data_IF_301671011992
#
_entry.id   IF_301671011992
#
_cell.length_a   1.000
_cell.length_b   1.000
_cell.length_c   1.000
_cell.angle_alpha   90.00
_cell.angle_beta   90.00
_cell.angle_gamma   90.00
#
_symmetry.space_group_name_H-M   'P 1'
#
loop_
_entity.id
_entity.type
_entity.pdbx_description
1 polymer ?
#
# COMPACT_ATOMS: atom_id res chain seq x y z
N UNK A 1 20.28 -12.71 -9.65
CA UNK A 1 19.05 -12.69 -8.99
C UNK A 1 17.88 -13.61 -8.96
N UNK A 2 17.15 -14.43 -7.84
CA UNK A 2 15.88 -14.56 -7.77
C UNK A 2 15.17 -12.84 -7.30
N UNK A 3 14.09 -12.39 -8.34
CA UNK A 3 13.74 -11.04 -8.29
C UNK A 3 12.71 -11.70 -6.95
N UNK A 4 12.72 -11.08 -5.25
CA UNK A 4 12.37 -11.48 -4.52
C UNK A 4 10.77 -10.85 -4.86
N UNK A 5 9.67 -11.51 -4.11
CA UNK A 5 7.99 -10.51 -4.43
C UNK A 5 8.40 -9.63 -2.90
N UNK A 6 8.00 -8.21 -2.76
CA UNK A 6 7.77 -6.88 -2.23
C UNK A 6 6.83 -7.21 -1.50
N UNK A 7 6.16 -7.25 -0.44
CA UNK A 7 5.28 -7.60 0.68
C UNK A 7 4.56 -5.78 0.98
N UNK A 8 3.04 -6.09 1.37
CA UNK A 8 3.03 -4.60 1.90
C UNK A 8 1.61 -5.40 2.46
N UNK A 9 1.65 -4.44 3.48
CA UNK A 9 0.57 -4.70 4.40
C UNK A 9 -0.42 -3.32 4.34
N UNK A 10 -1.50 -3.11 4.35
CA UNK A 10 -2.54 -2.23 4.40
C UNK A 10 -3.53 -1.92 4.74
N UNK A 11 -4.36 -1.33 5.78
CA UNK A 11 -5.45 -0.63 6.10
C UNK A 11 -6.62 -0.70 5.02
N UNK A 12 -7.78 -1.40 5.15
CA UNK A 12 -8.76 -0.96 4.39
C UNK A 12 -10.44 -1.28 4.97
N UNK A 13 -11.00 -1.25 4.67
CA UNK A 13 -12.11 -1.05 4.98
C UNK A 13 -12.65 -2.69 5.08
N UNK A 14 -13.61 -3.33 6.45
CA UNK A 14 -14.30 -4.46 5.85
C UNK A 14 -14.82 -4.92 5.12
N UNK A 15 -15.12 -4.51 5.05
CA UNK A 15 -16.29 -4.43 3.64
C UNK A 15 -15.85 -5.05 2.02
N UNK A 16 -14.68 -4.29 1.72
CA UNK A 16 -13.61 -4.16 1.12
C UNK A 16 -13.09 -5.56 1.10
N UNK A 17 -11.89 -5.60 2.24
CA UNK A 17 -11.51 -6.91 2.57
C UNK A 17 -12.08 -8.24 2.08
N UNK A 18 -13.66 -8.45 2.71
CA UNK A 18 -14.57 -9.47 2.41
C UNK A 18 -14.57 -9.39 0.50
N UNK A 19 -15.11 -8.24 0.02
CA UNK A 19 -15.34 -8.16 -0.86
C UNK A 19 -14.19 -9.00 -2.06
N UNK A 20 -13.43 -8.38 -1.84
CA UNK A 20 -11.47 -8.84 -2.47
C UNK A 20 -11.17 -9.77 -2.10
N UNK A 21 -11.34 -11.08 -1.01
CA UNK A 21 -11.53 -12.47 -0.41
C UNK A 21 -12.08 -13.00 -1.45
N UNK A 22 -13.63 -12.59 -1.72
CA UNK A 22 -14.55 -13.15 -3.04
C UNK A 22 -14.13 -13.24 -4.34
N UNK A 23 -13.94 -12.27 -4.38
CA UNK A 23 -13.06 -12.14 -6.01
C UNK A 23 -11.77 -13.10 -6.13
N UNK A 24 -10.77 -13.46 -5.14
CA UNK A 24 -9.36 -14.08 -5.15
C UNK A 24 -10.31 -15.15 -5.04
N UNK A 25 -11.08 -15.57 -4.20
CA UNK A 25 -11.80 -17.23 -4.34
C UNK A 25 -12.35 -17.68 -5.49
N UNK A 26 -13.39 -16.87 -6.37
CA UNK A 26 -13.27 -16.75 -7.51
C UNK A 26 -12.38 -17.09 -8.90
N UNK A 27 -11.36 -16.27 -8.71
CA UNK A 27 -10.31 -16.93 -9.70
C UNK A 27 -9.69 -17.87 -8.99
N UNK A 28 -9.77 -17.99 -8.21
CA UNK A 28 -8.54 -19.39 -7.59
C UNK A 28 -9.11 -20.70 -7.80
N UNK A 29 -10.89 -20.46 -7.88
CA UNK A 29 -11.13 -21.78 -8.13
C UNK A 29 -10.93 -22.20 -9.65
N UNK A 30 -11.56 -20.55 -10.30
CA UNK A 30 -10.88 -21.01 -11.89
C UNK A 30 -10.36 -21.55 -12.15
N UNK A 31 -9.05 -20.82 -11.88
CA UNK A 31 -7.67 -21.20 -11.86
C UNK A 31 -7.60 -22.92 -11.81
N UNK A 32 -8.03 -23.16 -10.55
CA UNK A 32 -7.84 -24.61 -10.20
C UNK A 32 -9.14 -25.58 -10.73
N UNK A 33 -9.95 -25.29 -11.29
CA UNK A 33 -11.19 -25.57 -12.71
C UNK A 33 -9.93 -26.34 -13.38
N UNK A 34 -9.19 -25.08 -14.31
CA UNK A 34 -8.43 -25.43 -15.83
C UNK A 34 -7.09 -25.79 -15.34
N UNK A 35 -6.68 -26.05 -14.06
CA UNK A 35 -5.15 -27.27 -13.70
C UNK A 35 -6.09 -28.80 -13.87
N UNK A 36 -7.51 -28.34 -13.68
CA UNK A 36 -7.84 -30.05 -13.64
C UNK A 36 -8.01 -30.48 -14.93
N UNK A 37 -8.94 -29.53 -15.74
CA UNK A 37 -9.48 -29.84 -17.23
C UNK A 37 -7.83 -29.89 -17.85
N UNK A 38 -6.92 -29.28 -17.83
CA UNK A 38 -5.81 -29.27 -18.46
C UNK A 38 -4.73 -30.58 -18.01
N UNK A 39 -5.05 -31.18 -16.85
CA UNK A 39 -4.18 -32.41 -16.00
C UNK A 39 -5.06 -33.76 -17.35
N UNK A 40 -6.32 -33.44 -16.91
CA UNK A 40 -7.43 -34.64 -18.01
C UNK A 40 -6.83 -34.34 -19.43
N UNK A 41 -6.72 -33.41 -20.44
CA UNK A 41 -6.35 -33.27 -21.62
C UNK A 41 -4.83 -33.82 -21.57
N UNK A 42 -3.87 -33.93 -20.80
CA UNK A 42 -2.62 -34.45 -21.24
C UNK A 42 -2.82 -35.62 -20.71
N UNK A 43 -3.55 -36.58 -20.04
CA UNK A 43 -3.54 -37.73 -19.68
C UNK A 43 -2.71 -38.07 -18.27
N UNK A 44 -2.59 -36.96 -17.80
CA UNK A 44 -1.01 -37.12 -16.98
C UNK A 44 -1.05 -38.16 -15.69
N UNK A 45 -2.65 -38.48 -15.61
CA UNK A 45 -2.80 -39.85 -14.62
C UNK A 45 -2.54 -41.47 -15.20
N UNK A 46 -2.65 -41.26 -16.70
CA UNK A 46 -2.07 -42.54 -17.45
C UNK A 46 -0.36 -42.42 -17.50
N UNK A 47 0.25 -41.19 -17.51
CA UNK A 47 1.46 -41.22 -17.87
C UNK A 47 2.37 -41.44 -16.66
N UNK A 48 3.37 -41.77 -16.71
CA UNK A 48 4.74 -42.38 -16.08
C UNK A 48 6.13 -41.81 -16.26
N UNK A 49 7.11 -41.64 -15.08
CA UNK A 49 8.37 -41.17 -15.56
C UNK A 49 8.74 -40.32 -16.04
N UNK A 50 9.99 -40.07 -17.26
CA UNK A 50 10.09 -38.79 -17.80
C UNK A 50 8.39 -38.35 -18.42
N UNK A 51 7.93 -38.76 -18.72
CA UNK A 51 6.53 -38.66 -19.69
C UNK A 51 5.68 -37.67 -18.88
N UNK A 52 5.36 -37.86 -17.87
CA UNK A 52 4.62 -37.60 -16.81
C UNK A 52 5.61 -36.36 -16.02
N UNK A 53 6.90 -36.16 -16.39
CA UNK A 53 7.49 -35.04 -16.04
C UNK A 53 7.99 -33.88 -16.81
N UNK A 54 7.71 -34.15 -17.95
CA UNK A 54 7.55 -33.43 -19.37
C UNK A 54 6.14 -32.61 -19.60
N UNK A 55 4.87 -33.76 -19.22
CA UNK A 55 3.52 -32.78 -19.08
C UNK A 55 3.60 -32.64 -17.73
N UNK A 56 4.09 -32.52 -16.57
CA UNK A 56 4.05 -31.48 -15.69
C UNK A 56 4.70 -30.23 -16.01
N UNK A 57 5.83 -30.01 -16.76
CA UNK A 57 6.92 -28.75 -17.37
C UNK A 57 5.53 -28.03 -17.75
N UNK A 58 4.87 -28.71 -18.87
CA UNK A 58 4.41 -28.13 -20.27
C UNK A 58 3.28 -27.19 -19.35
N UNK A 59 3.00 -27.90 -18.70
CA UNK A 59 1.29 -27.35 -17.59
C UNK A 59 1.94 -26.14 -16.96
N UNK A 60 2.76 -25.79 -16.35
CA UNK A 60 3.82 -25.23 -15.41
C UNK A 60 3.67 -23.85 -16.82
N UNK A 61 4.76 -23.82 -17.63
CA UNK A 61 4.80 -23.33 -18.88
C UNK A 61 3.70 -22.33 -19.27
N UNK A 62 2.78 -23.04 -19.69
CA UNK A 62 1.19 -23.20 -19.71
C UNK A 62 0.90 -21.88 -18.80
N UNK A 63 0.32 -22.62 -17.91
CA UNK A 63 -0.08 -21.76 -16.43
C UNK A 63 0.41 -20.61 -16.29
N UNK A 64 1.85 -20.56 -16.11
CA UNK A 64 2.75 -19.50 -16.21
C UNK A 64 2.48 -17.82 -17.39
N UNK A 65 3.00 -18.38 -18.39
CA UNK A 65 1.68 -17.83 -19.99
C UNK A 65 0.29 -17.38 -19.52
N UNK A 66 -0.76 -17.98 -19.17
CA UNK A 66 -1.93 -17.79 -18.64
C UNK A 66 -2.15 -16.73 -17.38
N UNK A 67 -0.95 -16.78 -16.77
CA UNK A 67 -0.82 -15.72 -15.88
C UNK A 67 0.00 -14.26 -15.95
N UNK A 68 0.91 -14.83 -16.81
CA UNK A 68 1.28 -13.54 -17.17
C UNK A 68 0.82 -12.65 -18.24
N UNK A 69 -0.49 -13.20 -19.03
CA UNK A 69 -1.81 -12.69 -19.72
C UNK A 69 -2.93 -12.08 -19.27
N UNK A 70 -2.93 -12.68 -18.01
CA UNK A 70 -3.44 -12.10 -16.83
C UNK A 70 -4.97 -12.83 -17.31
N UNK A 71 -4.93 -13.50 -17.37
CA UNK A 71 -6.01 -14.68 -17.85
C UNK A 71 -6.43 -15.55 -16.37
N UNK A 72 -5.39 -16.13 -16.07
CA UNK A 72 -5.20 -17.12 -14.51
C UNK A 72 -5.03 -15.67 -13.47
N UNK A 73 -6.15 -15.75 -12.39
CA UNK A 73 -5.54 -15.01 -11.07
C UNK A 73 -5.75 -15.26 -10.11
N UNK A 74 -5.62 -16.41 -9.35
CA UNK A 74 -5.71 -17.21 -8.75
C UNK A 74 -5.38 -16.66 -7.45
N UNK A 75 -4.31 -15.69 -7.34
CA UNK A 75 -3.73 -15.10 -5.84
C UNK A 75 -4.07 -13.71 -6.35
N UNK A 76 -3.91 -12.91 -4.80
CA UNK A 76 -4.50 -11.99 -4.25
C UNK A 76 -3.12 -10.35 -5.10
N UNK A 77 -1.89 -11.31 -5.44
CA UNK A 77 -0.64 -10.40 -6.32
C UNK A 77 -1.39 -10.18 -7.54
N UNK A 78 -1.94 -11.70 -8.23
CA UNK A 78 -2.37 -11.45 -9.98
C UNK A 78 -3.70 -10.67 -9.80
N UNK A 79 -4.52 -10.78 -8.75
CA UNK A 79 -5.88 -10.40 -8.78
C UNK A 79 -5.37 -8.04 -8.93
N UNK A 80 -4.45 -7.81 -8.08
CA UNK A 80 -4.54 -6.44 -7.80
C UNK A 80 -3.40 -5.65 -8.65
N UNK A 81 -2.32 -6.88 -9.28
CA UNK A 81 -1.30 -5.71 -10.20
C UNK A 81 -1.89 -5.07 -11.17
N UNK A 82 -2.55 -5.88 -11.85
CA UNK A 82 -3.59 -4.57 -13.21
C UNK A 82 -3.69 -2.96 -12.24
N UNK A 83 -4.47 -3.37 -11.23
CA UNK A 83 -5.34 -2.34 -10.94
C UNK A 83 -3.90 -1.50 -10.01
N UNK A 84 -3.17 -1.62 -9.79
CA UNK A 84 -1.82 -1.33 -8.90
C UNK A 84 -0.84 -0.73 -10.40
N UNK A 85 -1.13 -1.25 -11.78
CA UNK A 85 -0.55 -0.48 -13.00
C UNK A 85 -1.46 0.25 -13.72
N UNK A 86 -2.47 0.36 -14.02
CA UNK A 86 -3.59 0.79 -13.91
C UNK A 86 -3.72 2.22 -13.04
N UNK A 87 -3.62 2.47 -11.71
CA UNK A 87 -3.07 3.50 -10.65
C UNK A 87 -2.12 4.71 -10.92
N UNK A 88 -1.70 3.85 -10.94
CA UNK A 88 0.47 4.11 -11.30
C UNK A 88 -0.06 5.36 -12.86
N UNK A 89 -0.25 4.45 -13.76
CA UNK A 89 -0.26 5.15 -14.90
C UNK A 89 -1.42 6.17 -15.13
N UNK A 90 -2.56 5.91 -14.44
CA UNK A 90 -3.64 7.21 -14.46
C UNK A 90 -3.06 8.44 -13.20
N UNK A 91 -1.93 8.06 -12.64
CA UNK A 91 -1.66 9.65 -11.70
C UNK A 91 -0.41 9.91 -12.52
N UNK A 92 0.00 9.68 -13.68
CA UNK A 92 1.42 9.97 -13.96
C UNK A 92 2.76 8.84 -13.34
N UNK A 93 2.94 7.91 -12.82
CA UNK A 93 3.25 7.45 -11.51
C UNK A 93 3.81 6.54 -12.88
N UNK A 94 3.65 5.51 -13.72
CA UNK A 94 4.45 5.15 -14.53
C UNK A 94 5.35 5.48 -14.74
N UNK A 95 6.33 6.26 -14.80
CA UNK A 95 7.66 6.36 -15.33
C UNK A 95 8.67 5.98 -14.43
N UNK A 96 9.85 6.08 -14.99
CA UNK A 96 11.26 5.83 -14.39
C UNK A 96 11.51 7.02 -13.35
N UNK A 97 11.58 6.44 -11.93
CA UNK A 97 12.35 7.30 -11.18
C UNK A 97 13.79 6.22 -10.43
N UNK A 98 14.40 7.56 -9.86
CA UNK A 98 15.77 7.12 -9.08
C UNK A 98 15.22 5.90 -7.75
N UNK A 99 16.31 5.20 -7.60
CA UNK A 99 16.19 4.48 -6.08
C UNK A 99 15.96 5.40 -5.63
N UNK A 100 15.13 4.59 -4.02
CA UNK A 100 15.37 5.58 -3.22
C UNK A 100 16.80 5.11 -2.55
N UNK A 101 16.60 6.32 -1.59
CA UNK A 101 18.64 5.70 -0.81
C UNK A 101 17.86 5.02 0.56
N UNK A 102 18.86 4.60 0.83
CA UNK A 102 18.96 3.11 1.11
C UNK A 102 18.46 3.09 2.31
N UNK A 103 18.65 4.35 3.32
CA UNK A 103 18.13 4.91 4.85
C UNK A 103 16.64 4.90 4.71
N UNK A 104 15.90 4.97 3.77
CA UNK A 104 14.56 6.23 3.55
C UNK A 104 13.75 4.40 2.56
N UNK A 105 14.66 3.56 1.77
CA UNK A 105 13.69 2.49 1.42
C UNK A 105 13.26 1.53 2.24
N UNK A 106 13.87 1.18 3.49
CA UNK A 106 12.93 0.55 4.81
C UNK A 106 12.31 1.38 5.70
N UNK A 107 12.35 2.41 5.64
CA UNK A 107 11.71 3.22 6.53
C UNK A 107 9.76 2.89 6.83
N UNK A 108 9.76 1.78 7.31
CA UNK A 108 7.70 1.40 7.64
C UNK A 108 7.82 1.97 9.16
N UNK A 109 7.58 3.86 8.43
CA UNK A 109 7.23 4.49 9.62
C UNK A 109 6.06 5.73 8.79
N UNK A 110 5.36 5.66 9.71
CA UNK A 110 4.70 6.77 9.27
C UNK A 110 5.11 8.18 8.36
N UNK A 111 5.02 8.60 7.40
CA UNK A 111 5.20 9.76 6.53
C UNK A 111 5.18 10.95 7.40
N UNK A 112 6.30 11.85 7.81
CA UNK A 112 5.51 13.01 8.59
C UNK A 112 4.40 13.81 7.45
N UNK A 113 3.76 14.32 8.38
CA UNK A 113 2.09 14.76 7.64
C UNK A 113 1.15 13.51 7.67
N UNK A 114 1.45 12.39 7.54
CA UNK A 114 0.46 11.06 7.36
C UNK A 114 -0.27 10.71 8.39
N UNK A 115 -1.19 11.74 9.25
CA UNK A 115 -1.79 11.76 10.13
C UNK A 115 -3.20 10.50 10.04
N UNK A 116 -4.00 10.35 11.30
CA UNK A 116 -5.32 9.73 10.99
C UNK A 116 -6.30 10.79 10.01
N UNK A 117 -5.85 11.82 10.14
CA UNK A 117 -6.84 12.51 9.77
C UNK A 117 -6.40 12.69 8.22
N UNK A 118 -5.70 12.55 7.32
CA UNK A 118 -4.34 12.48 5.90
C UNK A 118 -6.07 11.63 5.15
N UNK A 119 -6.71 10.48 6.10
CA UNK A 119 -7.96 9.69 5.45
C UNK A 119 -9.29 10.31 5.66
N UNK A 120 -9.40 11.41 6.37
CA UNK A 120 -10.58 12.09 6.35
C UNK A 120 -11.85 10.72 6.70
N UNK A 121 -11.36 9.92 7.39
CA UNK A 121 -12.17 8.82 8.09
C UNK A 121 -12.59 9.16 9.46
N UNK A 122 -12.43 9.71 10.23
CA UNK A 122 -12.66 9.69 11.47
C UNK A 122 -14.47 9.78 11.72
N UNK A 123 -14.68 8.86 11.85
CA UNK A 123 -16.34 9.15 12.10
C UNK A 123 -16.51 10.22 13.47
N UNK A 124 -17.44 10.17 13.92
CA UNK A 124 -18.22 11.42 15.42
C UNK A 124 -17.44 10.71 16.47
N UNK A 125 -16.74 9.36 16.69
CA UNK A 125 -16.09 8.99 17.66
C UNK A 125 -14.31 8.76 17.59
N UNK A 126 -13.96 9.89 16.80
CA UNK A 126 -12.09 9.68 16.53
C UNK A 126 -11.12 8.34 15.78
N UNK A 127 -12.70 6.89 15.63
CA UNK A 127 -12.28 5.89 15.02
C UNK A 127 -11.92 5.80 13.68
N UNK A 128 -11.22 5.07 13.00
CA UNK A 128 -10.69 4.71 11.69
C UNK A 128 -11.57 3.99 11.14
N UNK A 129 -12.37 3.71 10.28
CA UNK A 129 -13.20 2.68 9.63
C UNK A 129 -12.27 1.95 8.91
N UNK A 130 -11.04 2.31 8.60
CA UNK A 130 -9.81 1.22 8.14
C UNK A 130 -9.40 0.36 9.30
N UNK A 131 -10.71 -1.03 9.22
CA UNK A 131 -10.52 -2.42 10.84
C UNK A 131 -10.04 -3.37 10.03
N UNK A 132 -10.03 -3.05 8.53
CA UNK A 132 -9.13 -4.11 7.92
C UNK A 132 -7.87 -4.58 7.99
N UNK A 133 -7.33 -5.46 7.16
CA UNK A 133 -6.20 -5.70 6.96
C UNK A 133 -5.86 -6.52 5.85
N UNK A 134 -5.01 -6.33 4.63
CA UNK A 134 -4.39 -6.94 3.66
C UNK A 134 -3.15 -6.89 3.46
N UNK A 135 -2.55 -8.19 3.34
CA UNK A 135 -1.35 -8.35 3.07
C UNK A 135 -1.26 -9.08 1.52
N UNK A 136 -0.88 -8.08 0.67
CA UNK A 136 -0.47 -8.17 -0.86
C UNK A 136 1.03 -8.60 -1.30
N UNK A 137 1.72 -9.32 -1.48
CA UNK A 137 3.05 -9.61 -2.73
C UNK A 137 2.95 -9.18 -3.63
N UNK A 138 3.71 -7.75 -4.07
CA UNK A 138 3.57 -7.88 -5.50
C UNK A 138 4.86 -8.25 -6.21
N UNK A 139 5.22 -8.42 -7.87
CA UNK A 139 6.20 -8.94 -8.17
C UNK A 139 7.12 -7.78 -8.04
N UNK A 140 8.58 -7.72 -7.47
CA UNK A 140 9.69 -7.23 -7.38
C UNK A 140 9.65 -5.96 -7.97
N UNK A 141 9.62 -5.61 -9.33
CA UNK A 141 9.68 -4.64 -10.35
C UNK A 141 8.38 -3.91 -10.01
N UNK A 142 7.36 -4.25 -9.82
CA UNK A 142 6.33 -3.44 -9.62
C UNK A 142 6.12 -3.00 -8.40
N UNK A 143 6.54 -3.60 -7.40
CA UNK A 143 6.64 -3.21 -5.75
C UNK A 143 7.62 -2.33 -5.46
N UNK A 144 8.68 -2.33 -6.25
CA UNK A 144 9.57 -1.39 -6.38
C UNK A 144 9.38 -0.27 -7.56
N UNK A 145 8.78 -0.11 -8.41
CA UNK A 145 8.42 1.00 -8.55
C UNK A 145 7.25 1.97 -8.11
N UNK A 146 6.49 0.69 -7.78
CA UNK A 146 5.05 1.63 -6.47
C UNK A 146 5.92 2.45 -5.58
N UNK A 147 6.82 1.81 -4.56
CA UNK A 147 7.59 2.65 -3.61
C UNK A 147 8.22 3.77 -4.02
N UNK A 148 9.09 3.80 -5.23
CA UNK A 148 9.92 4.67 -5.92
C UNK A 148 8.80 6.00 -6.13
N UNK A 149 7.73 5.19 -6.70
CA UNK A 149 6.46 6.48 -7.65
C UNK A 149 6.06 7.44 -5.90
N UNK A 150 5.65 6.51 -5.52
CA UNK A 150 5.33 7.37 -3.82
C UNK A 150 6.04 8.33 -3.37
N UNK A 151 7.47 7.75 -3.01
CA UNK A 151 8.42 8.67 -2.57
C UNK A 151 8.29 9.92 -3.68
N UNK A 152 9.45 9.76 -4.41
CA UNK A 152 9.55 10.69 -5.66
C UNK A 152 8.69 11.69 -5.80
N UNK A 153 7.10 11.16 -5.80
CA UNK A 153 5.85 12.46 -6.30
C UNK A 153 5.44 12.85 -4.51
N UNK A 154 5.83 12.55 -3.47
CA UNK A 154 5.52 13.08 -2.37
C UNK A 154 6.61 13.87 -1.86
N UNK A 155 8.04 13.46 -2.20
CA UNK A 155 8.98 14.29 -1.92
C UNK A 155 8.73 15.81 -1.56
N UNK A 156 8.25 16.15 -2.79
CA UNK A 156 8.18 17.89 -2.35
C UNK A 156 7.32 18.68 -1.76
N UNK A 157 5.97 17.55 -1.22
CA UNK A 157 5.55 17.96 -0.58
C UNK A 157 5.94 17.95 1.24
N UNK A 158 6.69 17.09 1.22
CA UNK A 158 7.32 16.24 2.81
C UNK A 158 8.46 17.09 3.02
N UNK A 159 9.28 17.64 2.36
CA UNK A 159 10.26 18.72 1.98
C UNK A 159 9.47 20.28 2.56
N UNK A 160 8.19 20.20 2.08
CA UNK A 160 8.01 21.84 2.52
C UNK A 160 6.81 21.31 3.92
N UNK A 161 6.48 20.05 3.58
CA UNK A 161 6.29 20.25 5.75
C UNK A 161 7.60 20.36 6.60
N UNK A 162 8.02 19.75 5.94
CA UNK A 162 9.55 19.93 7.32
C UNK A 162 9.80 21.00 7.51
N UNK A 163 9.97 21.91 6.38
CA UNK A 163 10.58 23.77 6.42
C UNK A 163 9.21 24.18 7.12
N UNK A 164 7.96 23.58 7.03
CA UNK A 164 6.88 24.66 7.83
C UNK A 164 6.72 23.79 9.53
N UNK A 165 7.55 22.54 9.73
CA UNK A 165 7.89 22.06 10.85
C UNK A 165 8.68 22.87 11.96
N UNK A 166 10.00 23.08 11.19
CA UNK A 166 10.99 24.07 11.33
C UNK A 166 10.38 25.94 11.74
N UNK A 167 9.88 25.87 11.05
CA UNK A 167 8.96 27.48 11.33
C UNK A 167 7.70 27.67 12.65
N UNK A 168 6.97 26.53 12.55
CA UNK A 168 5.95 26.71 13.62
C UNK A 168 6.27 25.31 14.50
N UNK A 169 7.01 24.90 14.80
CA UNK A 169 7.22 23.50 15.31
C UNK A 169 5.59 22.68 14.78
N UNK A 170 6.13 21.13 16.37
CA UNK A 170 5.18 20.60 15.89
C UNK A 170 3.26 20.61 16.69
N UNK A 171 3.15 22.27 17.07
CA UNK A 171 2.41 21.92 17.28
C UNK A 171 1.69 21.88 19.09
N UNK A 172 1.49 22.17 19.57
CA UNK A 172 0.30 22.29 21.40
C UNK A 172 -0.09 20.77 21.00
N UNK A 173 -0.63 20.31 20.09
CA UNK A 173 -1.43 19.25 20.36
C UNK A 173 0.01 17.63 20.52
N UNK A 174 0.83 17.99 19.41
CA UNK A 174 1.82 16.70 19.13
C UNK A 174 2.44 17.01 20.48
N UNK A 175 2.72 18.05 21.26
CA UNK A 175 3.56 18.29 22.48
C UNK A 175 2.42 17.67 23.72
N UNK A 176 1.74 17.95 24.07
CA UNK A 176 0.55 17.09 24.85
C UNK A 176 0.25 16.02 24.57
N UNK A 177 0.13 14.92 23.49
CA UNK A 177 -0.10 14.02 23.02
C UNK A 177 1.22 13.29 23.86
N UNK A 178 2.67 14.05 23.15
CA UNK A 178 4.32 13.21 23.99
C UNK A 178 4.46 13.43 25.53
N UNK A 179 3.75 14.13 26.11
CA UNK A 179 3.96 14.13 27.27
C UNK A 179 3.08 13.51 28.03
N UNK A 180 1.90 13.25 27.58
CA UNK A 180 0.75 12.34 28.30
C UNK A 180 1.53 11.16 27.55
N UNK A 181 2.30 10.78 26.71
CA UNK A 181 3.31 9.35 26.64
C UNK A 181 4.33 9.40 27.47
N UNK A 182 4.97 10.34 27.85
CA UNK A 182 6.06 10.34 28.68
C UNK A 182 5.72 10.17 30.03
N UNK A 183 4.15 10.02 30.33
CA UNK A 183 3.85 9.81 31.80
C UNK A 183 4.15 11.29 32.76
N UNK A 184 4.57 12.17 31.71
CA UNK A 184 4.39 13.33 32.78
C UNK A 184 3.27 13.62 33.34
N UNK A 185 2.73 14.09 33.97
CA UNK A 185 1.05 14.65 34.18
C UNK A 185 0.71 15.83 33.46
N UNK A 186 -0.10 16.24 32.49
CA UNK A 186 -0.53 17.32 31.18
C UNK A 186 -0.69 18.62 32.52
N UNK A 187 0.27 18.95 32.82
CA UNK A 187 0.38 20.03 33.90
C UNK A 187 1.20 21.09 33.43
N UNK A 188 0.70 22.11 34.14
CA UNK A 188 1.69 23.61 33.89
C UNK A 188 2.87 23.69 32.88
N UNK A 189 3.68 22.95 32.69
CA UNK A 189 4.89 22.81 32.00
C UNK A 189 4.83 22.59 30.37
N UNK A 190 3.96 21.73 29.73
CA UNK A 190 3.26 21.31 28.69
C UNK A 190 2.42 22.29 28.54
N UNK A 191 1.70 22.68 29.17
CA UNK A 191 0.75 23.86 29.03
C UNK A 191 1.40 25.47 28.42
N UNK A 192 2.52 25.94 29.28
CA UNK A 192 3.55 26.89 29.29
C UNK A 192 4.28 26.88 28.10
N UNK A 193 4.88 25.63 27.51
CA UNK A 193 6.10 25.24 26.18
C UNK A 193 4.85 25.58 25.00
N UNK A 194 3.64 25.16 25.35
CA UNK A 194 2.69 25.43 24.01
C UNK A 194 2.07 26.79 24.61
N UNK A 195 2.41 27.41 25.46
CA UNK A 195 1.85 29.26 25.27
C UNK A 195 2.73 29.91 24.87
N UNK A 196 4.18 29.55 24.92
CA UNK A 196 4.81 30.31 24.57
C UNK A 196 5.86 29.88 23.02
N UNK A 197 5.04 29.12 22.42
CA UNK A 197 5.18 28.83 21.10
C UNK A 197 4.24 29.63 20.19
N UNK A 198 4.89 30.09 19.19
CA UNK A 198 3.71 31.05 18.15
C UNK A 198 2.92 30.25 17.65
N UNK A 199 1.68 30.14 17.82
CA UNK A 199 0.77 29.34 17.49
C UNK A 199 0.72 29.27 15.67
N UNK A 200 0.72 28.71 14.82
CA UNK A 200 0.55 28.18 13.30
C UNK A 200 -0.83 29.11 13.08
N UNK A 201 -0.55 30.23 12.32
CA UNK A 201 -1.97 31.03 12.09
C UNK A 201 -2.77 29.78 11.44
N UNK A 202 -4.17 30.01 11.08
CA UNK A 202 -5.11 29.66 10.28
C UNK A 202 -4.60 29.11 8.89
N UNK A 203 -4.27 30.24 8.31
CA UNK A 203 -3.71 29.90 7.02
C UNK A 203 -2.34 28.85 6.89
N UNK A 204 -0.95 29.22 7.52
CA UNK A 204 -0.25 28.10 7.99
C UNK A 204 -1.09 26.76 8.63
N UNK A 205 -2.16 26.54 9.12
CA UNK A 205 -2.83 25.19 9.23
C UNK A 205 -3.33 24.88 7.95
N UNK A 206 -4.15 25.68 7.43
CA UNK A 206 -4.44 25.44 5.47
C UNK A 206 -3.24 25.06 4.74
N UNK A 207 -2.10 25.77 4.85
CA UNK A 207 -0.86 25.07 4.16
C UNK A 207 -0.49 24.11 4.23
N UNK A 208 -0.73 23.26 5.69
CA UNK A 208 -0.27 22.16 6.21
C UNK A 208 -0.88 21.15 5.51
N UNK A 209 -1.80 21.34 5.50
CA UNK A 209 -3.02 20.37 5.05
C UNK A 209 -3.48 20.14 3.89
N UNK A 210 -2.69 21.10 2.92
CA UNK A 210 -2.78 21.28 1.48
C UNK A 210 -1.42 20.13 1.15
N UNK A 211 -0.53 20.27 2.17
CA UNK A 211 0.64 19.52 1.62
C UNK A 211 0.56 17.86 1.78
N UNK A 212 -0.25 18.21 2.85
CA UNK A 212 -0.34 16.54 3.77
C UNK A 212 -1.13 15.86 2.47
N UNK A 213 -2.51 16.14 1.70
CA UNK A 213 -2.90 16.28 0.80
C UNK A 213 -2.34 15.82 -0.27
N UNK A 214 -1.10 16.29 -0.78
CA UNK A 214 -0.10 16.06 -2.22
C UNK A 214 0.42 14.42 -2.03
N UNK A 215 0.62 14.03 -0.63
CA UNK A 215 1.08 12.58 -0.14
C UNK A 215 0.54 11.77 -0.58
N UNK A 216 0.91 10.90 -1.69
CA UNK A 216 0.26 10.05 -2.11
C UNK A 216 0.72 8.61 -1.44
N UNK A 217 0.79 7.60 -0.62
CA UNK A 217 1.24 6.37 -0.07
C UNK A 217 0.75 4.87 -0.71
N UNK A 218 1.87 4.30 -0.78
CA UNK A 218 1.72 2.86 -1.29
C UNK A 218 0.00 1.94 -0.82
N UNK A 219 -0.44 2.78 0.56
CA UNK A 219 -1.83 2.37 0.68
C UNK A 219 -2.78 2.77 -0.13
N UNK A 220 -2.54 4.14 -0.29
CA UNK A 220 -3.63 5.33 -1.28
C UNK A 220 -3.71 3.93 -2.56
N UNK A 221 -2.53 4.03 -3.61
CA UNK A 221 -2.45 2.93 -4.85
C UNK A 221 -3.38 1.50 -4.54
N UNK A 222 -2.77 1.22 -3.58
CA UNK A 222 -3.41 -0.22 -3.26
C UNK A 222 -4.97 -0.36 -3.16
N UNK A 223 -5.23 0.79 -1.94
CA UNK A 223 -6.66 0.54 -1.96
C UNK A 223 -7.16 1.08 -3.21
N UNK A 224 -7.09 1.76 -3.92
CA UNK A 224 -7.36 2.81 -5.33
C UNK A 224 -7.84 1.06 -5.95
N UNK A 225 -6.58 0.26 -6.03
CA UNK A 225 -6.63 -1.01 -6.87
C UNK A 225 -7.58 -2.02 -6.59
N UNK A 226 -7.48 -2.29 -4.91
CA UNK A 226 -8.45 -2.77 -4.32
C UNK A 226 -10.22 -2.40 -5.05
N UNK A 227 -10.42 -1.36 -4.76
CA UNK A 227 -11.92 -0.83 -5.42
C UNK A 227 -12.33 -1.00 -6.54
N UNK A 228 -10.68 -1.22 -7.69
CA UNK A 228 -10.99 -1.71 -9.23
C UNK A 228 -11.01 -3.02 -9.13
N UNK A 229 -10.78 -3.92 -8.32
CA UNK A 229 -10.70 -5.39 -8.44
C UNK A 229 -11.90 -5.60 -7.89
N UNK A 230 -12.78 -5.14 -7.10
CA UNK A 230 -14.35 -5.73 -6.51
C UNK A 230 -15.18 -4.50 -7.58
#
# INVERSE_FOLDING_TARGET
>A
MVAMPKQFVIAVEEDDRTRLNAVVKAAFNEEEKWLEETRDREGLQFLRGRAASMARVRIREEQARLRAQGVLRGSKALVLAPGVRAELKARGMAKRFASVPAGEAGASGRRVGAGPRHYGRLSEEDKSTLTGRVAVELPDELGDQLVRACYWTSQPAVEALWEWQKRWGDGPEVKLREAQRAGLPSGFLALFTAGLATPATADALLEKSVLQGQIVTTGDIIRAAIHRAI
#
